data_IF_197729448360
#
_entry.id   IF_197729448360
#
_cell.length_a   1.000
_cell.length_b   1.000
_cell.length_c   1.000
_cell.angle_alpha   90.00
_cell.angle_beta   90.00
_cell.angle_gamma   90.00
#
_symmetry.space_group_name_H-M   'P 1'
#
loop_
_entity.id
_entity.type
_entity.pdbx_description
1 polymer ?
#
# COMPACT_ATOMS: atom_id res chain seq x y z
N UNK A 1 12.81 5.50 -12.38
CA UNK A 1 12.09 6.80 -13.12
C UNK A 1 10.77 7.12 -13.17
N UNK A 2 9.81 6.12 -13.12
CA UNK A 2 8.48 5.88 -13.31
C UNK A 2 7.75 4.67 -12.83
N UNK A 3 6.65 5.09 -11.58
CA UNK A 3 6.13 3.96 -11.24
C UNK A 3 4.95 3.43 -11.89
N UNK A 4 5.13 1.95 -12.10
CA UNK A 4 4.29 0.85 -12.75
C UNK A 4 2.80 1.07 -13.05
N UNK A 5 2.07 2.13 -12.81
CA UNK A 5 1.28 2.76 -13.00
C UNK A 5 0.59 4.34 -13.94
N UNK A 6 1.99 4.60 -14.18
CA UNK A 6 2.12 6.06 -14.74
C UNK A 6 2.57 5.85 -16.52
N UNK A 7 3.19 5.38 -16.90
CA UNK A 7 3.57 5.27 -18.27
C UNK A 7 2.31 5.34 -19.42
N UNK A 8 2.29 5.69 -20.14
CA UNK A 8 1.13 6.40 -21.28
C UNK A 8 1.82 5.88 -22.55
N UNK A 9 0.94 5.95 -23.29
CA UNK A 9 1.07 6.33 -25.09
C UNK A 9 1.87 7.15 -25.36
N UNK A 10 1.95 8.49 -24.14
CA UNK A 10 2.47 10.06 -24.72
C UNK A 10 3.86 9.86 -24.49
N UNK A 11 4.24 8.04 -23.19
CA UNK A 11 5.86 8.38 -23.01
C UNK A 11 6.55 7.45 -24.45
N UNK A 12 5.77 6.69 -25.14
CA UNK A 12 6.29 5.71 -26.49
C UNK A 12 7.53 6.31 -27.20
N UNK A 13 8.87 5.83 -27.13
CA UNK A 13 9.63 6.15 -27.64
C UNK A 13 11.23 6.42 -26.46
N UNK A 14 10.70 6.82 -25.33
CA UNK A 14 11.19 7.21 -23.78
C UNK A 14 11.86 6.05 -22.89
N UNK A 15 12.89 6.30 -22.40
CA UNK A 15 13.49 5.15 -21.91
C UNK A 15 12.84 5.52 -20.24
N UNK A 16 12.10 4.30 -19.55
CA UNK A 16 11.91 3.93 -18.28
C UNK A 16 12.54 2.81 -17.60
N UNK A 17 12.43 3.45 -16.43
CA UNK A 17 13.02 2.45 -15.08
C UNK A 17 12.54 2.18 -13.94
N UNK A 18 11.30 1.19 -14.71
CA UNK A 18 10.68 0.91 -12.92
C UNK A 18 10.66 0.11 -11.98
N UNK A 19 10.61 0.10 -11.15
CA UNK A 19 10.64 -0.71 -10.04
C UNK A 19 9.72 -1.23 -9.54
N UNK A 20 9.28 -2.77 -9.32
CA UNK A 20 8.13 -3.59 -8.92
C UNK A 20 8.48 -4.64 -8.23
N UNK A 21 7.42 -4.96 -8.07
CA UNK A 21 7.12 -7.10 -7.51
C UNK A 21 7.05 -7.82 -8.76
N UNK A 22 7.44 -8.69 -9.14
CA UNK A 22 7.23 -9.67 -10.14
C UNK A 22 5.92 -9.84 -10.21
N UNK A 23 4.39 -9.71 -10.59
CA UNK A 23 3.42 -10.05 -10.37
C UNK A 23 2.84 -11.53 -11.30
N UNK A 24 3.55 -11.46 -12.41
CA UNK A 24 3.44 -12.90 -13.33
C UNK A 24 4.66 -12.63 -14.39
N UNK A 25 4.50 -14.28 -14.69
CA UNK A 25 5.77 -14.24 -15.51
C UNK A 25 5.14 -15.17 -16.68
N UNK A 26 5.04 -14.88 -17.82
CA UNK A 26 4.41 -15.75 -19.33
C UNK A 26 5.36 -15.87 -19.75
N UNK A 27 5.97 -16.78 -20.08
CA UNK A 27 6.44 -17.58 -22.10
C UNK A 27 5.54 -17.26 -23.15
N UNK A 28 5.60 -16.84 -24.03
CA UNK A 28 5.36 -16.54 -25.29
C UNK A 28 5.11 -16.05 -26.45
N UNK A 29 5.56 -17.19 -27.67
CA UNK A 29 6.25 -17.38 -28.94
C UNK A 29 7.41 -16.54 -28.95
N UNK A 30 8.66 -17.10 -27.66
CA UNK A 30 10.19 -17.04 -27.42
C UNK A 30 10.15 -15.50 -26.61
N UNK A 31 8.93 -14.84 -26.39
CA UNK A 31 9.25 -13.90 -25.50
C UNK A 31 8.56 -14.02 -24.19
N UNK A 32 9.81 -13.40 -22.96
CA UNK A 32 8.81 -13.33 -21.55
C UNK A 32 8.52 -12.12 -21.70
N UNK A 33 7.00 -12.53 -21.04
CA UNK A 33 6.39 -11.13 -20.48
C UNK A 33 5.77 -11.12 -19.07
N UNK A 34 6.97 -10.14 -18.31
CA UNK A 34 5.97 -9.90 -16.64
C UNK A 34 5.17 -8.95 -16.70
N UNK A 35 4.55 -8.78 -15.91
CA UNK A 35 3.57 -7.69 -15.11
C UNK A 35 3.94 -7.02 -14.18
N UNK A 36 5.35 -6.75 -14.28
CA UNK A 36 5.45 -5.70 -12.71
C UNK A 36 4.64 -4.52 -12.21
N UNK A 37 4.86 -5.01 -10.47
CA UNK A 37 3.76 -4.23 -10.09
C UNK A 37 4.12 -3.37 -9.08
N UNK A 38 3.80 -2.04 -8.78
CA UNK A 38 3.96 -1.36 -7.38
C UNK A 38 2.31 -0.98 -6.89
N UNK A 39 2.49 -0.07 -6.01
CA UNK A 39 0.98 0.25 -5.39
C UNK A 39 0.76 1.56 -6.79
N UNK A 40 0.63 2.00 -7.24
CA UNK A 40 0.48 2.50 -8.30
C UNK A 40 -0.31 2.22 -9.42
N UNK A 41 0.04 1.02 -9.72
CA UNK A 41 -0.66 0.05 -11.19
C UNK A 41 0.40 -0.93 -11.33
N UNK A 42 0.32 -1.55 -12.69
CA UNK A 42 1.08 -2.60 -13.23
C UNK A 42 1.24 -2.34 -14.92
N UNK A 43 2.55 -2.32 -15.24
CA UNK A 43 3.27 -2.45 -16.25
C UNK A 43 3.75 -3.51 -17.10
N UNK A 44 3.41 -3.92 -18.11
CA UNK A 44 3.94 -5.06 -18.91
C UNK A 44 5.20 -4.89 -19.15
N UNK A 45 6.51 -5.76 -18.84
CA UNK A 45 7.62 -5.45 -19.55
C UNK A 45 7.75 -6.85 -20.70
N UNK A 46 8.80 -6.76 -21.46
CA UNK A 46 8.83 -7.74 -22.43
C UNK A 46 10.29 -7.81 -22.20
N UNK A 47 10.61 -9.39 -22.63
CA UNK A 47 12.19 -9.82 -22.93
C UNK A 47 12.14 -10.03 -24.24
N UNK A 48 13.01 -9.76 -25.29
CA UNK A 48 13.23 -10.61 -25.98
C UNK A 48 14.89 -10.91 -26.40
N UNK A 49 15.27 -12.24 -26.68
CA UNK A 49 16.32 -12.66 -26.72
C UNK A 49 16.98 -12.06 -27.45
N UNK A 50 16.60 -11.69 -28.71
CA UNK A 50 17.50 -10.98 -29.77
C UNK A 50 18.26 -9.63 -29.12
N UNK A 51 17.77 -9.34 -28.17
CA UNK A 51 18.11 -7.82 -27.71
C UNK A 51 19.47 -8.33 -26.29
N UNK A 52 19.21 -9.25 -25.96
CA UNK A 52 20.81 -9.64 -24.96
C UNK A 52 19.89 -11.02 -24.24
N UNK A 53 20.78 -11.92 -24.57
CA UNK A 53 20.31 -13.19 -24.00
C UNK A 53 20.35 -13.82 -22.37
N UNK A 54 21.53 -12.85 -21.59
CA UNK A 54 21.68 -12.73 -20.09
C UNK A 54 20.66 -12.40 -19.31
N UNK A 55 19.75 -11.45 -19.69
CA UNK A 55 18.95 -10.99 -18.72
C UNK A 55 17.82 -11.86 -19.49
N UNK A 56 17.85 -12.42 -20.46
CA UNK A 56 16.42 -12.94 -21.00
C UNK A 56 16.92 -14.46 -20.50
N UNK A 57 18.00 -15.13 -20.06
CA UNK A 57 17.60 -16.59 -19.33
C UNK A 57 17.54 -15.84 -17.96
N UNK A 58 17.81 -14.58 -17.45
CA UNK A 58 17.53 -14.35 -15.85
C UNK A 58 16.13 -14.02 -15.95
N UNK A 59 15.16 -13.48 -16.97
CA UNK A 59 13.86 -13.40 -16.35
C UNK A 59 13.30 -14.55 -16.72
N UNK A 60 13.79 -15.79 -17.46
CA UNK A 60 13.23 -17.09 -17.14
C UNK A 60 13.44 -17.65 -15.74
N UNK A 61 13.51 -17.26 -14.92
CA UNK A 61 13.72 -17.60 -13.43
C UNK A 61 13.78 -16.33 -12.60
N UNK A 62 12.66 -15.43 -12.80
CA UNK A 62 11.89 -14.37 -12.13
C UNK A 62 10.67 -15.48 -11.87
N UNK A 63 10.14 -15.45 -10.33
CA UNK A 63 9.51 -15.54 -9.98
C UNK A 63 8.38 -14.60 -9.17
N UNK A 64 6.58 -14.91 -8.56
CA UNK A 64 5.79 -13.95 -8.35
C UNK A 64 6.80 -13.42 -7.12
N UNK A 65 6.40 -12.12 -6.81
CA UNK A 65 7.11 -11.33 -5.97
C UNK A 65 8.83 -11.40 -5.49
N UNK A 66 9.41 -11.55 -6.74
CA UNK A 66 10.61 -10.99 -6.44
C UNK A 66 10.61 -9.42 -7.18
N UNK A 67 11.65 -8.93 -6.66
CA UNK A 67 11.72 -7.27 -6.38
C UNK A 67 12.81 -6.99 -7.33
N UNK A 68 12.52 -6.35 -8.50
CA UNK A 68 13.27 -6.04 -9.93
C UNK A 68 12.89 -4.33 -10.47
N UNK A 69 14.56 -4.24 -10.86
CA UNK A 69 14.35 -2.86 -11.60
C UNK A 69 14.71 -3.46 -12.82
N UNK A 70 13.68 -2.96 -13.82
CA UNK A 70 14.04 -3.06 -15.66
C UNK A 70 14.40 -1.61 -15.82
N UNK A 71 15.60 -1.91 -16.71
CA UNK A 71 15.68 -0.33 -17.60
C UNK A 71 15.11 -1.45 -19.17
N UNK A 72 14.37 0.06 -19.60
CA UNK A 72 14.11 -0.16 -20.88
C UNK A 72 13.72 1.10 -21.57
N UNK A 73 12.47 0.79 -23.13
CA UNK A 73 12.01 1.35 -23.94
C UNK A 73 10.86 1.63 -23.75
N UNK A 74 9.83 2.32 -23.36
CA UNK A 74 8.77 2.18 -23.89
C UNK A 74 8.14 2.14 -25.35
N UNK A 75 7.22 1.30 -25.24
CA UNK A 75 6.66 1.25 -26.66
C UNK A 75 5.04 0.53 -26.78
N UNK A 76 4.30 1.30 -28.11
CA UNK A 76 3.18 0.19 -28.41
C UNK A 76 2.80 -0.26 -28.21
N UNK A 77 1.72 -1.29 -27.34
CA UNK A 77 1.46 -2.81 -27.20
C UNK A 77 1.15 -2.75 -29.19
N UNK A 78 1.25 -3.90 -29.90
CA UNK A 78 0.82 -4.33 -31.00
C UNK A 78 -1.09 -4.10 -30.94
N UNK A 79 -1.13 -4.45 -32.15
CA UNK A 79 -3.15 -4.30 -32.40
C UNK A 79 -3.48 -5.66 -31.61
N UNK A 80 -4.42 -5.53 -31.03
CA UNK A 80 -5.12 -6.67 -30.91
C UNK A 80 -4.63 -7.13 -29.30
N UNK A 81 -4.07 -6.70 -28.86
CA UNK A 81 -3.04 -7.21 -27.71
C UNK A 81 -3.30 -5.88 -26.75
N UNK A 82 -4.05 -4.87 -27.03
CA UNK A 82 -4.35 -3.51 -25.86
C UNK A 82 -5.44 -4.26 -25.09
N UNK A 83 -4.90 -4.05 -23.46
CA UNK A 83 -5.59 -4.39 -22.00
C UNK A 83 -6.31 -3.39 -21.66
N UNK A 84 -8.35 -3.20 -22.12
CA UNK A 84 -8.14 -2.13 -21.03
C UNK A 84 -8.66 -1.75 -19.66
N UNK A 85 -8.36 -3.55 -19.15
CA UNK A 85 -8.13 -3.30 -17.42
C UNK A 85 -7.12 -2.37 -17.33
N UNK A 86 -5.74 -2.31 -17.50
CA UNK A 86 -4.98 -1.55 -17.03
C UNK A 86 -4.41 0.08 -17.58
N UNK A 87 -4.48 0.69 -16.77
CA UNK A 87 -4.35 2.47 -17.13
C UNK A 87 -2.66 2.19 -17.99
N UNK A 88 -1.95 1.53 -17.93
CA UNK A 88 -0.80 0.90 -18.98
C UNK A 88 -1.12 -0.04 -19.69
N UNK A 89 -2.54 -0.03 -20.24
CA UNK A 89 -3.12 -1.38 -21.55
C UNK A 89 -2.29 -0.71 -22.96
N UNK A 90 -1.98 0.79 -23.11
CA UNK A 90 -2.11 0.48 -24.66
C UNK A 90 -0.20 0.83 -24.59
N UNK A 91 0.51 0.02 -23.68
CA UNK A 91 2.04 0.24 -23.93
C UNK A 91 2.44 -0.73 -23.18
N UNK A 92 3.86 -1.50 -23.17
CA UNK A 92 4.80 -2.20 -22.59
C UNK A 92 5.82 -1.81 -22.99
N UNK A 93 7.14 -2.10 -22.32
CA UNK A 93 8.40 -1.66 -21.77
C UNK A 93 9.79 -2.94 -22.33
N UNK A 94 10.18 -2.66 -23.46
CA UNK A 94 10.93 -3.82 -24.24
C UNK A 94 12.34 -3.39 -23.62
N UNK A 95 12.53 -4.47 -22.65
CA UNK A 95 13.70 -4.07 -21.65
C UNK A 95 15.21 -4.64 -22.32
N UNK A 96 16.05 -3.55 -21.36
CA UNK A 96 17.48 -3.68 -22.55
C UNK A 96 18.57 -4.11 -21.08
N UNK A 97 18.18 -3.81 -19.85
CA UNK A 97 18.69 -4.32 -18.31
C UNK A 97 17.71 -4.58 -17.66
N UNK A 98 18.29 -5.86 -16.90
CA UNK A 98 17.15 -6.34 -15.48
C UNK A 98 18.28 -6.64 -14.41
N UNK A 99 18.17 -5.61 -13.51
CA UNK A 99 18.60 -6.28 -12.05
C UNK A 99 17.18 -6.95 -10.64
N UNK A 100 17.99 -7.85 -10.35
CA UNK A 100 17.48 -8.30 -9.11
C UNK A 100 17.27 -7.93 -8.05
N UNK A 101 17.03 -7.03 -7.27
CA UNK A 101 16.86 -6.57 -6.21
C UNK A 101 16.53 -6.99 -4.94
N UNK A 102 16.02 -7.88 -4.71
CA UNK A 102 15.62 -9.08 -3.78
C UNK A 102 14.88 -10.66 -4.39
N UNK A 103 15.16 -11.81 -3.46
CA UNK A 103 14.07 -12.87 -4.38
C UNK A 103 13.02 -12.95 -3.21
N UNK A 104 12.01 -13.54 -3.40
CA UNK A 104 10.84 -13.85 -2.27
C UNK A 104 10.88 -15.22 -2.52
N UNK A 105 10.46 -16.04 -1.27
CA UNK A 105 10.05 -17.15 -0.97
C UNK A 105 8.50 -17.53 -2.17
N UNK A 106 7.92 -18.54 -2.14
CA UNK A 106 7.03 -18.68 -2.85
C UNK A 106 5.54 -18.31 -1.99
N UNK A 107 5.10 -17.17 -2.59
CA UNK A 107 4.01 -17.00 -0.88
C UNK A 107 3.07 -17.55 -0.72
N UNK A 108 2.37 -17.63 0.40
CA UNK A 108 1.46 -18.52 0.78
C UNK A 108 -0.13 -18.39 -0.15
N UNK A 109 -0.11 -17.62 -0.90
CA UNK A 109 -1.11 -17.09 -1.33
C UNK A 109 -1.14 -16.33 -2.69
N UNK A 110 -2.10 -15.92 -3.82
CA UNK A 110 -1.61 -15.26 -5.10
C UNK A 110 -2.02 -13.68 -4.49
N UNK A 111 -1.17 -12.95 -4.80
CA UNK A 111 -1.86 -11.63 -4.77
C UNK A 111 -3.09 -10.78 -5.38
N UNK A 112 -4.23 -10.99 -5.56
CA UNK A 112 -5.07 -10.60 -6.64
C UNK A 112 -6.57 -10.56 -5.78
N UNK A 113 -7.06 -9.66 -6.24
CA UNK A 113 -8.45 -9.17 -5.99
C UNK A 113 -9.42 -10.42 -5.46
N UNK A 114 -9.55 -11.66 -6.79
CA UNK A 114 -10.62 -12.08 -7.13
C UNK A 114 -10.18 -13.41 -6.30
N UNK A 115 -9.01 -13.93 -5.32
CA UNK A 115 -8.81 -14.92 -4.31
C UNK A 115 -9.78 -15.09 -3.36
N UNK A 116 -9.93 -16.78 -3.16
CA UNK A 116 -10.67 -17.59 -2.46
C UNK A 116 -10.09 -17.44 -1.02
N UNK A 117 -8.99 -17.28 -0.57
CA UNK A 117 -8.29 -17.74 0.19
C UNK A 117 -8.84 -16.93 1.30
N UNK A 118 -9.23 -17.58 2.67
CA UNK A 118 -9.68 -17.66 4.03
C UNK A 118 -9.17 -16.41 4.69
N UNK A 119 -10.08 -15.85 5.13
CA UNK A 119 -9.51 -14.82 6.02
C UNK A 119 -8.51 -15.09 7.30
N UNK A 120 -8.20 -16.09 7.76
CA UNK A 120 -7.65 -16.23 8.67
C UNK A 120 -5.97 -16.07 8.20
N UNK A 121 -5.94 -17.01 6.95
CA UNK A 121 -4.90 -16.98 5.91
C UNK A 121 -4.29 -15.55 5.53
N UNK A 122 -5.14 -14.12 4.99
CA UNK A 122 -5.04 -13.33 4.54
C UNK A 122 -4.34 -12.33 5.85
N UNK A 123 -5.29 -12.88 7.33
CA UNK A 123 -4.41 -12.18 8.38
C UNK A 123 -3.02 -12.56 8.69
N UNK A 124 -2.98 -13.93 8.98
CA UNK A 124 -1.79 -14.21 9.22
C UNK A 124 -0.63 -13.81 8.47
N UNK A 125 -0.77 -13.04 6.89
CA UNK A 125 0.36 -12.78 6.04
C UNK A 125 -0.44 -11.43 5.49
N UNK A 126 -0.92 -10.85 7.01
CA UNK A 126 -1.79 -9.55 6.36
C UNK A 126 -0.30 -8.55 5.33
N UNK A 127 0.70 -8.58 5.58
CA UNK A 127 1.53 -7.67 4.73
C UNK A 127 1.83 -8.11 3.20
N UNK A 128 1.36 -9.38 2.86
CA UNK A 128 0.92 -9.79 1.47
C UNK A 128 -0.25 -9.12 1.35
N UNK A 129 -1.86 -9.77 1.75
CA UNK A 129 -2.74 -9.05 1.66
C UNK A 129 -2.98 -7.41 1.84
N UNK A 130 -2.08 -6.90 1.95
CA UNK A 130 -2.31 -5.33 1.80
C UNK A 130 -1.29 -5.06 0.94
N UNK A 131 -1.25 -5.73 -0.35
CA UNK A 131 -0.56 -5.66 -1.59
C UNK A 131 -1.29 -5.37 -2.40
N UNK A 132 -2.72 -6.02 -2.42
CA UNK A 132 -3.94 -6.32 -3.45
C UNK A 132 -4.74 -5.10 -3.47
N UNK A 133 -5.11 -4.95 -4.83
CA UNK A 133 -5.25 -3.16 -5.12
C UNK A 133 -6.47 -2.96 -4.48
N UNK A 134 -7.69 -3.87 -4.05
CA UNK A 134 -8.87 -3.36 -2.87
C UNK A 134 -8.33 -2.89 -1.86
N UNK A 135 -7.42 -3.37 -1.38
CA UNK A 135 -6.62 -2.95 0.23
C UNK A 135 -6.01 -1.90 -0.01
N UNK A 136 -5.11 -1.66 -0.76
CA UNK A 136 -4.54 -0.32 -0.72
C UNK A 136 -5.71 0.78 -1.74
N UNK A 137 -6.58 0.37 -2.10
CA UNK A 137 -7.40 1.54 -2.61
C UNK A 137 -8.53 1.70 -1.30
N UNK A 138 -8.71 1.08 -0.46
CA UNK A 138 -9.35 1.16 0.66
C UNK A 138 -8.12 2.20 1.70
N UNK A 139 -7.11 1.83 1.97
CA UNK A 139 -6.10 2.69 2.77
C UNK A 139 -6.00 4.13 2.04
N UNK A 140 -5.75 4.30 0.52
CA UNK A 140 -5.81 5.66 0.32
C UNK A 140 -6.51 5.82 0.22
N UNK A 141 -8.07 5.78 0.31
CA UNK A 141 -9.42 6.15 0.26
C UNK A 141 -9.62 7.01 1.87
N UNK A 142 -9.24 6.02 2.60
CA UNK A 142 -9.15 6.26 3.96
C UNK A 142 -8.23 7.55 4.43
N UNK A 143 -7.26 7.79 4.06
CA UNK A 143 -5.75 8.58 4.03
C UNK A 143 -6.78 10.10 3.53
N UNK A 144 -7.50 9.92 2.35
CA UNK A 144 -7.78 10.84 1.44
C UNK A 144 -9.23 11.81 2.23
N UNK A 145 -9.81 10.79 3.18
CA UNK A 145 -11.05 11.49 4.03
C UNK A 145 -10.48 11.99 4.94
N UNK A 146 -9.50 11.62 5.43
CA UNK A 146 -8.75 12.04 7.19
C UNK A 146 -7.90 13.64 6.49
N UNK A 147 -7.78 13.70 5.38
CA UNK A 147 -6.81 14.80 4.81
C UNK A 147 -7.71 15.94 4.41
N UNK A 148 -8.90 15.41 3.57
CA UNK A 148 -10.07 16.66 3.18
C UNK A 148 -10.88 16.67 4.53
N UNK A 149 -11.25 15.94 5.74
CA UNK A 149 -11.49 16.51 7.12
C UNK A 149 -10.71 17.48 7.66
N UNK A 150 -9.19 17.52 7.35
CA UNK A 150 -8.06 18.13 7.86
C UNK A 150 -8.21 19.60 7.39
N UNK A 151 -8.03 19.14 6.22
CA UNK A 151 -8.17 20.94 4.95
C UNK A 151 -9.51 21.14 5.26
N UNK A 152 -10.31 21.33 5.97
CA UNK A 152 -11.90 21.71 5.76
C UNK A 152 -11.65 22.44 7.11
N UNK A 153 -11.39 21.92 8.29
CA UNK A 153 -11.61 21.84 9.43
C UNK A 153 -10.27 23.83 9.95
N UNK A 154 -9.31 23.02 9.24
CA UNK A 154 -8.08 24.12 8.88
C UNK A 154 -8.50 25.21 8.52
N UNK A 155 -9.68 25.39 7.47
CA UNK A 155 -10.43 26.38 6.91
C UNK A 155 -11.16 27.18 7.80
N UNK A 156 -11.73 26.66 8.90
CA UNK A 156 -12.50 26.96 10.41
C UNK A 156 -11.46 27.63 10.96
N UNK A 157 -10.08 27.48 11.05
CA UNK A 157 -9.29 27.65 11.82
C UNK A 157 -9.28 26.87 13.20
N UNK A 158 -9.89 25.71 12.85
CA UNK A 158 -9.67 24.80 14.23
C UNK A 158 -7.48 24.05 14.29
N UNK A 159 -7.45 23.80 15.49
CA UNK A 159 -6.30 23.11 15.46
C UNK A 159 -6.59 21.88 15.44
N UNK A 160 -5.75 21.18 14.88
CA UNK A 160 -5.47 19.29 15.38
C UNK A 160 -4.53 19.61 16.55
N UNK A 161 -5.36 18.51 17.45
CA UNK A 161 -4.37 18.57 18.58
C UNK A 161 -4.76 16.98 18.81
N UNK A 162 -2.94 16.38 19.12
CA UNK A 162 -3.01 15.36 19.57
C UNK A 162 -2.91 15.13 21.28
N UNK A 163 -3.94 14.37 21.77
CA UNK A 163 -4.27 13.84 23.27
C UNK A 163 -3.63 12.64 23.92
N UNK A 164 -2.86 12.35 25.00
CA UNK A 164 -2.51 11.46 25.32
C UNK A 164 -3.34 9.85 25.18
N UNK A 165 -2.39 8.89 24.93
CA UNK A 165 -3.13 7.65 24.42
C UNK A 165 -3.04 7.09 26.27
N UNK A 166 -2.13 7.11 26.82
CA UNK A 166 -2.02 6.49 28.37
C UNK A 166 -2.48 7.12 29.13
N UNK A 167 -3.63 7.25 29.51
CA UNK A 167 -4.21 8.12 30.82
C UNK A 167 -4.16 7.37 31.53
N UNK A 168 -5.06 7.73 32.98
CA UNK A 168 -5.42 7.06 33.97
C UNK A 168 -7.15 6.96 34.22
N UNK A 169 -7.77 5.84 34.31
CA UNK A 169 -8.97 5.40 34.34
C UNK A 169 -9.80 5.91 34.95
N UNK A 170 -11.11 6.50 33.88
CA UNK A 170 -12.25 7.16 34.21
C UNK A 170 -13.43 7.06 34.23
N UNK A 171 -14.44 6.66 35.11
CA UNK A 171 -15.75 6.51 35.17
C UNK A 171 -16.08 6.61 33.57
N UNK A 172 -15.86 6.35 32.60
CA UNK A 172 -17.07 6.87 31.47
C UNK A 172 -17.81 5.98 30.90
N UNK A 173 -18.39 4.94 31.83
CA UNK A 173 -19.40 4.06 31.33
C UNK A 173 -19.25 2.67 31.00
N UNK A 174 -18.20 2.58 30.34
CA UNK A 174 -17.85 1.22 29.84
C UNK A 174 -16.61 0.78 30.22
N UNK A 175 -15.98 -0.17 30.11
CA UNK A 175 -14.72 -0.87 30.96
C UNK A 175 -13.37 -0.43 29.72
N UNK A 176 -12.56 -0.09 30.36
CA UNK A 176 -11.48 0.56 30.81
C UNK A 176 -10.25 0.05 30.39
N UNK A 177 -9.58 -0.50 29.08
CA UNK A 177 -8.49 -1.49 28.73
C UNK A 177 -7.53 -1.18 29.61
N UNK A 178 -6.85 -1.83 30.72
CA UNK A 178 -5.90 -1.52 31.94
C UNK A 178 -4.57 -1.90 31.07
N UNK A 179 -3.77 -1.41 31.15
CA UNK A 179 -2.16 -1.18 30.76
C UNK A 179 -0.86 -1.34 32.32
N UNK A 180 -0.77 -2.43 32.53
CA UNK A 180 -0.01 -2.48 33.88
C UNK A 180 1.44 -1.68 33.76
N UNK A 181 1.78 -0.83 34.64
CA UNK A 181 3.05 0.06 34.60
C UNK A 181 4.24 -1.10 35.56
N UNK A 182 5.29 -1.04 34.23
CA UNK A 182 6.60 -1.57 34.87
C UNK A 182 7.21 -1.21 35.74
N UNK A 183 7.23 0.31 36.40
CA UNK A 183 8.09 0.46 36.76
C UNK A 183 7.51 1.53 37.89
N UNK A 184 5.99 1.34 38.25
CA UNK A 184 5.15 1.81 39.28
C UNK A 184 4.37 0.25 39.62
N UNK A 185 4.97 -0.49 40.16
CA UNK A 185 4.40 -1.74 40.42
C UNK A 185 3.15 -1.84 41.07
N UNK A 186 2.08 -2.74 40.45
CA UNK A 186 0.15 -2.45 41.02
C UNK A 186 -0.35 -1.22 40.84
N UNK A 187 0.37 -0.65 39.99
CA UNK A 187 -0.43 0.44 39.17
C UNK A 187 -0.79 0.50 37.64
N UNK A 188 -1.58 0.70 37.23
CA UNK A 188 -2.41 0.97 35.94
C UNK A 188 -2.30 2.63 34.65
N UNK A 189 -2.25 2.08 34.34
CA UNK A 189 -2.69 2.92 33.60
C UNK A 189 -4.13 2.50 32.40
N UNK A 190 -4.76 3.53 31.51
CA UNK A 190 -6.10 2.88 30.88
C UNK A 190 -5.57 3.59 29.53
N UNK A 191 -6.09 2.94 28.51
CA UNK A 191 -6.42 3.40 27.01
C UNK A 191 -8.06 4.32 27.01
N UNK A 192 -8.02 5.92 26.81
CA UNK A 192 -9.22 6.42 27.08
C UNK A 192 -10.50 5.62 25.75
N UNK A 193 -11.56 5.91 26.68
CA UNK A 193 -12.82 5.25 25.78
C UNK A 193 -13.08 6.44 24.99
N UNK A 194 -12.84 8.05 25.45
CA UNK A 194 -13.21 9.32 24.50
C UNK A 194 -11.83 10.23 25.28
N UNK A 195 -11.33 11.12 24.16
CA UNK A 195 -10.34 12.25 24.45
C UNK A 195 -11.32 13.41 25.88
N UNK A 196 -12.55 13.45 26.22
CA UNK A 196 -13.40 14.17 26.84
C UNK A 196 -12.65 15.27 28.12
N UNK A 197 -12.18 14.22 28.78
CA UNK A 197 -11.36 15.16 29.82
C UNK A 197 -10.04 15.89 29.06
N UNK A 198 -9.59 15.68 28.07
CA UNK A 198 -8.91 16.11 27.68
C UNK A 198 -8.88 17.71 26.44
N UNK A 199 -10.79 16.96 25.80
CA UNK A 199 -11.31 18.19 25.30
C UNK A 199 -11.71 19.82 26.08
N UNK A 200 -12.17 19.26 27.76
CA UNK A 200 -12.64 20.41 28.61
C UNK A 200 -11.46 20.69 28.80
N UNK A 201 -10.42 20.47 28.84
CA UNK A 201 -8.85 21.03 29.46
C UNK A 201 -8.47 21.88 28.36
N UNK A 202 -8.70 21.14 26.97
CA UNK A 202 -8.28 22.29 25.94
C UNK A 202 -9.39 23.42 25.92
N UNK A 203 -10.63 23.21 26.33
CA UNK A 203 -11.22 24.02 25.98
C UNK A 203 -11.36 25.26 27.17
N UNK A 204 -11.21 24.82 28.23
CA UNK A 204 -10.36 26.23 29.42
C UNK A 204 -9.55 26.48 29.00
N UNK A 205 -8.36 25.92 28.32
CA UNK A 205 -6.79 26.64 28.34
C UNK A 205 -6.72 27.57 26.91
N UNK A 206 -8.53 28.26 26.60
CA UNK A 206 -8.85 29.01 25.42
C UNK A 206 -8.79 28.39 24.05
N UNK A 207 -8.59 27.31 23.75
CA UNK A 207 -8.78 26.15 22.31
C UNK A 207 -9.82 26.24 21.85
N UNK A 208 -10.99 27.33 21.81
CA UNK A 208 -12.17 27.59 21.76
C UNK A 208 -12.75 26.50 20.16
N UNK A 209 -11.55 26.34 19.01
CA UNK A 209 -11.82 25.96 17.96
C UNK A 209 -10.45 24.72 17.96
N UNK A 210 -10.70 23.34 18.45
CA UNK A 210 -9.85 22.65 18.06
C UNK A 210 -10.74 20.99 17.82
N UNK A 211 -9.95 20.10 16.96
CA UNK A 211 -10.35 18.60 16.63
C UNK A 211 -9.43 17.78 16.82
N UNK A 212 -9.32 16.38 16.81
CA UNK A 212 -8.79 14.89 16.78
C UNK A 212 -9.69 14.18 16.29
N UNK A 213 -8.65 13.46 14.89
CA UNK A 213 -8.97 12.25 14.39
C UNK A 213 -8.20 11.10 15.06
N UNK A 214 -8.97 10.42 16.48
CA UNK A 214 -8.71 9.80 17.37
C UNK A 214 -8.99 8.73 17.60
N UNK A 215 -8.10 7.62 17.99
CA UNK A 215 -8.60 6.33 18.64
C UNK A 215 -9.00 6.23 19.93
N UNK A 216 -10.65 5.49 19.97
CA UNK A 216 -11.02 5.14 21.28
C UNK A 216 -11.01 3.85 21.66
N UNK A 217 -10.77 3.32 22.87
CA UNK A 217 -10.94 1.47 23.34
C UNK A 217 -12.08 1.21 24.57
N UNK A 218 -12.87 0.54 23.94
CA UNK A 218 -14.04 0.14 24.63
C UNK A 218 -13.49 -1.49 25.32
N UNK A 219 -13.07 -2.04 26.38
CA UNK A 219 -13.38 -3.59 26.88
C UNK A 219 -14.97 -3.88 26.64
N UNK A 220 -15.66 -3.97 25.81
CA UNK A 220 -17.15 -4.30 25.16
C UNK A 220 -17.18 -5.19 24.41
N UNK A 221 -17.95 -6.67 24.49
CA UNK A 221 -18.35 -7.24 23.65
C UNK A 221 -19.08 -6.44 21.90
N UNK A 222 -18.39 -7.17 21.08
CA UNK A 222 -19.04 -6.25 20.03
C UNK A 222 -20.25 -7.37 19.15
#
# INVERSE_FOLDING_TARGET
THTCGQLRRTDVKSAATPVGWVSSVRDHGGLIFIDLRDRYGITQVVFDPTKGKEFYDTAGQLRPEYVVAIQGIVSPRPEGTLNPNLDTGEIEVFVDSLEILNRSETPPFEITDDSNVSLELRLKHRYLDLRRSAMQKRLIFRHKVCQTIRDYLDRLNFVDIETPVLTKSTPEGARDYLVPSRVNLGKFYALPQSPQLFKQILMVAGYDRYFQIVRCFRDEDL
#
